data_IF_814533486645
#
_entry.id   IF_814533486645
#
_cell.length_a   1.000
_cell.length_b   1.000
_cell.length_c   1.000
_cell.angle_alpha   90.00
_cell.angle_beta   90.00
_cell.angle_gamma   90.00
#
_symmetry.space_group_name_H-M   'P 1'
#
loop_
_entity.id
_entity.type
_entity.pdbx_description
1 polymer ?
#
# COMPACT_ATOMS: atom_id res chain seq x y z
N UNK A 1 6.59 -4.30 24.06
CA UNK A 1 6.56 -3.54 22.84
C UNK A 1 6.63 -2.41 23.30
N UNK A 2 8.09 -1.77 22.51
CA UNK A 2 8.28 -0.29 23.23
C UNK A 2 7.76 0.82 22.03
N UNK A 3 6.85 1.19 22.19
CA UNK A 3 5.77 1.76 20.95
C UNK A 3 6.99 2.33 20.08
N UNK A 4 8.22 3.52 20.87
CA UNK A 4 8.92 4.39 20.10
C UNK A 4 9.71 3.46 19.16
N UNK A 5 10.26 2.22 19.44
CA UNK A 5 10.99 1.78 18.17
C UNK A 5 10.48 0.94 17.17
N UNK A 6 9.00 0.62 17.75
CA UNK A 6 8.05 -0.22 16.38
C UNK A 6 7.85 0.82 15.65
N UNK A 7 7.07 2.12 15.94
CA UNK A 7 6.96 3.48 15.01
C UNK A 7 8.37 3.48 14.10
N UNK A 8 9.14 3.66 14.78
CA UNK A 8 11.27 4.18 14.32
C UNK A 8 11.18 2.64 13.10
N UNK A 9 11.21 2.01 13.67
CA UNK A 9 11.77 0.64 12.81
C UNK A 9 10.54 0.49 11.32
N UNK A 10 9.16 0.71 11.18
CA UNK A 10 8.12 1.06 10.62
C UNK A 10 8.32 1.81 9.26
N UNK A 11 9.19 3.27 9.90
CA UNK A 11 9.26 4.33 9.28
C UNK A 11 10.83 4.00 8.31
N UNK A 12 11.24 3.55 8.60
CA UNK A 12 13.01 2.37 8.31
C UNK A 12 12.36 1.88 7.19
N UNK A 13 11.23 0.13 7.49
CA UNK A 13 11.25 0.07 6.65
C UNK A 13 10.40 0.39 5.40
N UNK A 14 9.22 1.32 5.66
CA UNK A 14 9.04 2.09 4.45
C UNK A 14 9.87 3.20 3.86
N UNK A 15 10.10 3.88 4.41
CA UNK A 15 11.67 4.72 3.31
C UNK A 15 12.56 3.75 2.91
N UNK A 16 13.21 2.68 2.99
CA UNK A 16 13.63 1.64 2.49
C UNK A 16 13.44 1.32 1.13
N UNK A 17 11.74 1.16 1.36
CA UNK A 17 10.95 0.77 -0.13
C UNK A 17 10.71 -0.70 0.23
N UNK A 18 11.20 -1.54 1.70
CA UNK A 18 10.67 -2.71 2.11
C UNK A 18 9.30 -3.09 2.32
N UNK A 19 8.80 -2.11 2.96
CA UNK A 19 7.32 -2.33 3.54
C UNK A 19 6.67 -1.12 2.77
N UNK A 20 5.19 -1.27 2.77
CA UNK A 20 4.61 -0.83 1.43
C UNK A 20 2.87 -0.36 2.24
N UNK A 21 2.03 0.80 2.85
CA UNK A 21 0.93 0.38 3.40
C UNK A 21 -0.52 0.12 2.37
N UNK A 22 -0.98 -0.78 2.55
CA UNK A 22 -2.02 -1.35 1.83
C UNK A 22 -3.41 -1.20 1.94
N UNK A 23 -4.37 -0.42 1.81
CA UNK A 23 -6.11 -1.11 2.34
C UNK A 23 -7.09 -2.13 1.20
N UNK A 24 -6.89 -2.86 2.43
CA UNK A 24 -7.87 -4.01 1.53
C UNK A 24 -9.22 -3.68 1.87
N UNK A 25 -10.58 -4.07 1.47
CA UNK A 25 -11.76 -3.90 1.89
C UNK A 25 -11.97 -5.43 1.72
N UNK A 26 -12.90 -5.60 2.42
CA UNK A 26 -13.15 -7.16 3.24
C UNK A 26 -14.46 -6.95 3.55
N UNK A 27 -16.10 -7.61 3.21
CA UNK A 27 -17.08 -7.38 3.81
C UNK A 27 -17.43 -6.13 4.08
N UNK A 28 -16.89 -5.08 3.16
CA UNK A 28 -17.20 -3.76 3.49
C UNK A 28 -16.23 -2.93 4.19
N UNK A 29 -15.49 -3.88 4.96
CA UNK A 29 -14.48 -3.19 6.26
C UNK A 29 -13.14 -3.13 5.59
N UNK A 30 -12.61 -1.97 6.00
CA UNK A 30 -11.33 -1.61 5.52
C UNK A 30 -9.95 -1.62 6.49
N UNK A 31 -9.16 -2.31 5.56
CA UNK A 31 -8.63 -2.80 6.72
C UNK A 31 -6.79 -1.86 6.37
N UNK A 32 -6.03 -1.69 7.12
CA UNK A 32 -4.50 -0.70 7.24
C UNK A 32 -3.54 -2.05 7.27
N UNK A 33 -3.11 -2.64 5.89
CA UNK A 33 -1.72 -3.32 6.22
C UNK A 33 -0.32 -3.16 6.06
N UNK A 34 0.52 -3.24 7.06
CA UNK A 34 1.61 -2.96 5.86
C UNK A 34 2.86 -4.02 5.83
N UNK A 35 3.17 -4.68 5.25
CA UNK A 35 3.86 -5.75 4.50
C UNK A 35 4.45 -5.48 2.96
N UNK A 36 5.67 -6.34 2.68
CA UNK A 36 6.78 -6.41 1.68
C UNK A 36 5.37 -6.29 0.40
N UNK A 37 5.56 -5.21 -0.47
CA UNK A 37 4.71 -4.63 -1.62
C UNK A 37 4.69 -5.73 -2.43
N UNK A 38 5.53 -7.33 -2.82
CA UNK A 38 5.33 -8.60 -3.37
C UNK A 38 4.33 -8.85 -2.95
N UNK A 39 3.89 -8.77 -1.70
CA UNK A 39 2.72 -9.63 -1.26
C UNK A 39 1.35 -9.11 -1.07
N UNK A 40 1.30 -7.61 -1.74
CA UNK A 40 -0.34 -7.13 -2.43
C UNK A 40 -0.11 -7.54 -3.95
N UNK A 41 0.26 -8.51 -4.50
CA UNK A 41 -0.45 -9.11 -5.71
C UNK A 41 -1.63 -10.40 -5.49
N UNK A 42 -2.00 -10.05 -6.29
CA UNK A 42 -3.69 -11.25 -5.85
C UNK A 42 -3.25 -12.54 -6.48
N UNK A 43 -2.54 -12.23 -7.46
CA UNK A 43 -1.93 -14.07 -8.08
C UNK A 43 -0.89 -13.98 -8.28
N UNK A 44 0.06 -14.61 -7.66
CA UNK A 44 1.65 -14.66 -8.17
C UNK A 44 2.01 -16.04 -9.53
N UNK A 45 1.15 -16.89 -9.71
CA UNK A 45 1.22 -17.86 -10.44
C UNK A 45 2.01 -17.35 -12.17
N UNK A 46 1.31 -16.55 -12.66
CA UNK A 46 1.43 -16.15 -13.77
C UNK A 46 2.60 -15.30 -14.15
N UNK A 47 3.14 -14.50 -13.05
CA UNK A 47 4.38 -14.10 -12.63
C UNK A 47 5.44 -14.56 -13.17
N UNK A 48 5.55 -15.88 -11.78
CA UNK A 48 6.17 -17.27 -11.69
C UNK A 48 6.66 -18.14 -13.38
N UNK A 49 5.30 -17.86 -13.85
CA UNK A 49 5.25 -18.12 -15.48
C UNK A 49 5.90 -17.52 -16.61
N UNK A 50 6.05 -16.14 -15.97
CA UNK A 50 6.70 -15.31 -16.68
C UNK A 50 7.94 -15.12 -16.45
N UNK A 51 8.72 -15.64 -15.49
CA UNK A 51 10.24 -16.02 -14.95
C UNK A 51 11.14 -17.08 -15.71
N UNK A 52 9.52 -18.25 -16.02
CA UNK A 52 10.53 -19.65 -16.58
C UNK A 52 10.39 -18.96 -17.52
N UNK A 53 9.41 -18.63 -18.36
CA UNK A 53 9.49 -18.11 -19.90
C UNK A 53 10.72 -17.21 -20.05
N UNK A 54 11.39 -16.37 -19.44
CA UNK A 54 12.73 -15.29 -19.32
C UNK A 54 13.63 -16.38 -18.87
N UNK A 55 13.30 -17.45 -19.13
CA UNK A 55 14.72 -18.27 -18.31
C UNK A 55 15.26 -17.81 -16.65
N UNK A 56 14.88 -17.19 -15.61
CA UNK A 56 14.83 -17.05 -14.35
C UNK A 56 14.41 -17.64 -13.70
N UNK A 57 13.73 -18.82 -13.80
CA UNK A 57 13.46 -19.90 -13.60
C UNK A 57 13.10 -21.04 -13.63
N UNK A 58 13.43 -22.34 -13.13
CA UNK A 58 13.79 -23.73 -13.80
C UNK A 58 12.19 -23.89 -13.84
N UNK A 59 11.59 -24.52 -14.29
CA UNK A 59 9.55 -25.37 -14.51
C UNK A 59 10.03 -25.74 -13.52
N UNK A 60 10.98 -27.13 -13.23
CA UNK A 60 10.98 -27.38 -12.05
C UNK A 60 10.63 -27.25 -10.61
N UNK A 61 10.76 -25.90 -10.18
CA UNK A 61 10.79 -25.14 -8.98
C UNK A 61 9.55 -24.38 -9.18
N UNK A 62 8.61 -24.70 -10.13
CA UNK A 62 7.58 -23.54 -10.41
C UNK A 62 6.22 -23.82 -9.03
N UNK A 63 6.29 -25.21 -8.89
CA UNK A 63 5.04 -25.72 -7.77
C UNK A 63 5.43 -25.40 -6.76
N UNK A 64 6.74 -25.74 -6.09
CA UNK A 64 7.23 -25.38 -4.64
C UNK A 64 6.79 -23.54 -4.24
N UNK A 65 7.72 -22.86 -5.94
CA UNK A 65 8.14 -22.03 -5.29
C UNK A 65 6.32 -21.15 -5.05
N UNK A 66 5.38 -21.16 -5.83
CA UNK A 66 3.86 -21.04 -5.52
C UNK A 66 3.22 -21.68 -4.55
N UNK A 67 3.73 -22.83 -4.34
CA UNK A 67 3.22 -23.26 -2.38
C UNK A 67 3.60 -22.88 -1.47
N UNK A 68 5.18 -22.49 -1.30
CA UNK A 68 5.63 -21.60 -0.70
C UNK A 68 5.33 -19.97 -0.31
N UNK A 69 5.06 -19.39 -1.86
CA UNK A 69 4.35 -18.03 -2.05
C UNK A 69 3.72 -17.76 -0.34
N UNK A 70 3.84 -16.40 0.13
CA UNK A 70 2.72 -15.92 1.40
C UNK A 70 2.68 -16.94 2.44
N UNK A 71 3.40 -17.93 2.98
CA UNK A 71 3.21 -18.84 3.25
C UNK A 71 2.02 -20.05 3.46
N UNK A 72 1.95 -19.98 1.80
CA UNK A 72 0.64 -20.77 1.19
C UNK A 72 -0.53 -20.33 0.61
N UNK A 73 -0.20 -19.15 0.30
CA UNK A 73 -1.16 -18.36 -0.46
C UNK A 73 -0.90 -17.72 -1.75
N UNK A 74 -0.65 -18.54 -2.52
CA UNK A 74 -0.46 -18.28 -4.10
C UNK A 74 -1.14 -17.48 -4.78
N UNK A 75 -2.55 -17.31 -4.36
CA UNK A 75 -3.60 -16.50 -5.05
C UNK A 75 -4.40 -15.77 -3.52
N UNK A 76 -4.64 -14.98 -3.34
CA UNK A 76 -5.35 -14.28 -2.28
C UNK A 76 -6.59 -13.54 -2.68
N UNK A 77 -7.41 -14.44 -1.79
CA UNK A 77 -9.32 -13.91 -2.31
C UNK A 77 -9.57 -13.07 -1.02
N UNK A 78 -10.87 -13.56 -0.69
CA UNK A 78 -11.75 -12.58 0.30
C UNK A 78 -11.87 -13.95 1.34
N UNK A 79 -12.11 -15.19 1.01
CA UNK A 79 -11.96 -16.21 2.07
C UNK A 79 -10.79 -16.68 2.41
N UNK A 80 -9.82 -16.27 2.08
CA UNK A 80 -8.50 -17.08 2.50
C UNK A 80 -7.66 -15.42 3.13
N UNK A 81 -8.34 -13.99 2.80
CA UNK A 81 -7.62 -13.21 3.58
C UNK A 81 -6.69 -13.41 5.11
N UNK A 82 -8.23 -13.92 5.71
CA UNK A 82 -7.47 -13.97 7.30
C UNK A 82 -6.49 -14.89 7.85
N UNK A 83 -6.35 -16.04 6.93
CA UNK A 83 -5.20 -17.32 6.39
C UNK A 83 -4.11 -16.45 6.27
N UNK A 84 -4.03 -15.59 5.46
CA UNK A 84 -2.88 -14.94 4.92
C UNK A 84 -2.39 -14.08 5.92
N UNK A 85 -2.59 -13.06 6.52
CA UNK A 85 -2.90 -12.80 7.74
C UNK A 85 -1.95 -13.23 8.93
N UNK A 86 -2.36 -13.91 9.02
CA UNK A 86 -2.37 -15.08 10.30
C UNK A 86 -1.17 -15.68 10.23
N UNK A 87 -0.92 -16.35 8.93
CA UNK A 87 0.46 -17.33 8.44
C UNK A 87 1.23 -16.27 8.17
N UNK A 88 1.22 -14.99 7.70
CA UNK A 88 2.65 -13.76 7.58
C UNK A 88 2.59 -13.24 8.71
N UNK A 89 2.17 -13.36 9.00
CA UNK A 89 2.63 -12.36 10.57
C UNK A 89 2.25 -11.15 10.18
N UNK A 90 0.97 -10.34 9.80
CA UNK A 90 0.68 -9.08 9.03
C UNK A 90 0.04 -8.36 9.89
N UNK A 91 1.01 -7.33 9.99
CA UNK A 91 0.12 -6.49 11.29
C UNK A 91 -0.79 -5.30 10.37
N UNK A 92 -2.45 -5.46 11.34
CA UNK A 92 -3.34 -5.00 10.56
C UNK A 92 -3.66 -3.50 11.83
N UNK A 93 -3.63 -2.31 11.25
CA UNK A 93 -3.60 -1.11 12.31
C UNK A 93 -4.85 -0.29 11.81
N UNK A 94 -5.42 -0.27 13.05
CA UNK A 94 -6.93 0.84 12.97
C UNK A 94 -6.71 2.25 12.53
N UNK A 95 -7.85 3.03 12.05
CA UNK A 95 -7.51 4.34 11.18
C UNK A 95 -6.92 5.47 12.37
N UNK A 96 -7.39 5.05 13.37
CA UNK A 96 -6.70 6.11 14.46
C UNK A 96 -5.10 5.99 14.75
N UNK A 97 -4.52 4.78 14.75
CA UNK A 97 -3.33 4.43 14.91
C UNK A 97 -2.54 4.87 13.19
N UNK A 98 -3.29 4.71 12.70
CA UNK A 98 -2.41 5.20 11.23
C UNK A 98 -2.81 6.71 11.37
N UNK A 99 -3.29 6.99 11.52
CA UNK A 99 -3.67 8.63 11.65
C UNK A 99 -2.06 9.36 12.41
N UNK A 100 -2.30 9.05 14.02
CA UNK A 100 -1.07 8.89 14.69
C UNK A 100 0.06 8.60 14.02
N UNK A 101 0.43 7.36 13.28
CA UNK A 101 2.00 7.12 12.80
C UNK A 101 1.63 8.18 11.55
N UNK A 102 0.96 8.84 10.54
CA UNK A 102 0.77 10.02 9.57
C UNK A 102 1.51 11.07 10.32
N UNK A 103 1.01 11.42 11.40
CA UNK A 103 1.33 12.61 11.53
C UNK A 103 1.97 12.90 12.65
N UNK A 104 3.28 11.62 12.61
CA UNK A 104 4.56 11.36 14.07
C UNK A 104 5.50 12.54 13.60
N UNK A 105 5.67 12.58 15.08
CA UNK A 105 6.90 13.80 14.71
C UNK A 105 6.28 15.37 14.32
N UNK A 106 5.18 15.60 14.49
CA UNK A 106 4.83 17.12 13.96
C UNK A 106 3.51 17.36 14.53
N UNK A 107 3.57 18.65 15.26
CA UNK A 107 2.40 19.15 15.83
C UNK A 107 1.19 19.82 15.07
N UNK A 108 0.38 20.71 15.72
CA UNK A 108 -0.83 21.11 14.28
C UNK A 108 -0.50 22.35 13.25
N UNK A 109 0.36 22.90 13.92
CA UNK A 109 0.66 24.64 13.32
C UNK A 109 1.29 23.63 12.22
N UNK A 110 2.93 22.75 12.40
CA UNK A 110 3.64 21.71 11.25
C UNK A 110 2.81 21.46 10.54
N UNK A 111 1.53 20.79 10.52
CA UNK A 111 0.83 19.96 9.47
C UNK A 111 -0.07 21.06 8.52
N UNK A 112 -0.23 22.04 9.39
CA UNK A 112 -1.13 23.09 8.46
C UNK A 112 0.59 24.18 7.40
N UNK A 113 1.21 24.63 8.16
CA UNK A 113 2.00 25.00 6.97
C UNK A 113 2.31 24.02 6.12
N UNK A 114 2.98 22.83 6.46
CA UNK A 114 3.29 21.56 5.39
C UNK A 114 2.10 21.23 4.58
N UNK A 115 0.36 21.52 4.96
CA UNK A 115 -0.29 21.52 3.74
C UNK A 115 -0.23 22.39 2.71
N UNK A 116 0.01 23.94 3.53
CA UNK A 116 -0.03 24.99 2.74
C UNK A 116 1.18 24.90 1.52
N UNK A 117 2.21 24.11 2.14
CA UNK A 117 3.09 23.82 1.18
C UNK A 117 2.89 23.61 -0.20
N UNK A 118 2.11 22.58 0.24
CA UNK A 118 1.81 21.39 -0.85
C UNK A 118 0.78 22.04 -1.51
N UNK A 119 -0.23 22.58 -1.34
CA UNK A 119 -1.30 23.47 -2.43
C UNK A 119 -0.60 24.54 -3.21
N UNK A 120 0.48 25.34 -2.71
CA UNK A 120 1.12 25.69 -2.95
C UNK A 120 1.77 25.24 -4.30
N UNK A 121 2.53 24.18 -4.25
CA UNK A 121 3.24 23.49 -4.71
C UNK A 121 1.96 22.77 -5.76
N UNK A 122 1.56 22.42 -5.94
CA UNK A 122 0.41 21.88 -6.88
C UNK A 122 -0.44 23.02 -7.85
N UNK A 123 -0.68 23.77 -7.26
CA UNK A 123 -1.07 25.67 -7.91
C UNK A 123 0.21 26.35 -8.38
N UNK A 124 1.08 26.29 -8.16
CA UNK A 124 2.23 27.32 -8.83
C UNK A 124 3.69 26.79 -8.70
N UNK A 125 4.22 26.15 -8.04
CA UNK A 125 5.02 25.59 -8.24
C UNK A 125 6.00 25.30 -8.96
N UNK A 126 7.11 25.27 -9.89
CA UNK A 126 7.65 25.06 -10.76
C UNK A 126 9.35 24.09 -10.45
N UNK A 127 9.36 24.65 -9.07
CA UNK A 127 10.56 24.11 -8.38
C UNK A 127 10.42 22.79 -7.93
N UNK A 128 11.39 22.05 -7.70
CA UNK A 128 11.18 20.31 -6.91
C UNK A 128 10.82 20.31 -5.41
N UNK A 129 9.86 19.17 -5.81
CA UNK A 129 9.28 18.96 -4.54
C UNK A 129 10.40 18.84 -3.88
N UNK A 130 10.24 18.91 -2.06
CA UNK A 130 10.89 18.78 -0.90
C UNK A 130 11.17 17.34 -0.70
N UNK A 131 12.26 17.00 -0.16
CA UNK A 131 12.39 15.83 0.30
C UNK A 131 11.59 15.39 1.60
N UNK A 132 11.51 16.11 2.23
CA UNK A 132 10.19 15.93 3.11
C UNK A 132 9.13 15.64 3.22
N UNK A 133 8.65 16.06 1.82
CA UNK A 133 7.04 16.06 1.36
C UNK A 133 7.36 14.82 0.86
N UNK A 134 8.29 14.28 -0.08
CA UNK A 134 9.00 12.59 -0.69
C UNK A 134 8.94 11.65 0.28
N UNK A 135 9.18 12.07 1.88
CA UNK A 135 9.65 11.19 2.47
C UNK A 135 8.28 11.40 3.36
N UNK A 136 7.30 12.18 3.42
CA UNK A 136 6.16 12.18 4.36
C UNK A 136 5.22 11.45 3.16
N UNK A 137 4.91 11.28 2.06
CA UNK A 137 4.16 11.07 1.23
C UNK A 137 4.33 9.11 1.13
N UNK A 138 5.34 8.85 1.07
CA UNK A 138 5.24 6.95 2.15
C UNK A 138 4.57 6.75 2.68
N UNK A 139 4.00 7.57 3.75
CA UNK A 139 3.16 6.78 4.84
C UNK A 139 1.79 7.18 4.20
N UNK A 140 1.58 7.48 3.05
CA UNK A 140 0.41 6.76 2.34
C UNK A 140 -0.12 5.74 1.79
N UNK A 141 -1.21 4.87 1.68
CA UNK A 141 -1.24 3.61 0.98
C UNK A 141 -0.22 3.69 -0.16
N UNK A 142 -0.17 3.03 -1.01
CA UNK A 142 0.67 2.78 -2.31
C UNK A 142 -0.58 1.33 -2.76
N UNK A 143 -1.41 0.89 -2.22
CA UNK A 143 -2.18 -0.01 -2.69
C UNK A 143 -3.89 -0.17 -2.16
N UNK A 144 -4.60 -0.48 -3.20
CA UNK A 144 -5.76 -0.57 -2.78
C UNK A 144 -6.68 -1.82 -3.65
N UNK A 145 -7.15 -2.63 -2.32
CA UNK A 145 -7.29 -3.89 -2.98
C UNK A 145 -9.43 -4.12 -2.58
N UNK A 146 -9.88 -4.55 -3.33
CA UNK A 146 -11.58 -5.10 -2.38
C UNK A 146 -11.94 -5.57 -3.51
N UNK A 147 -11.74 -7.06 -2.56
CA UNK A 147 -12.58 -8.60 -3.10
C UNK A 147 -14.07 -8.06 -3.47
N UNK A 148 -14.53 -7.47 -2.95
CA UNK A 148 -16.17 -7.59 -3.32
C UNK A 148 -15.86 -6.89 -4.69
N UNK A 149 -15.48 -5.82 -5.57
CA UNK A 149 -15.57 -5.68 -6.40
C UNK A 149 -14.56 -5.79 -7.31
N UNK A 150 -13.75 -6.83 -7.12
CA UNK A 150 -12.52 -7.20 -7.83
C UNK A 150 -11.66 -6.04 -8.52
N UNK A 151 -11.31 -4.97 -7.88
CA UNK A 151 -10.80 -4.15 -7.74
C UNK A 151 -9.46 -4.08 -7.34
N UNK A 152 -8.02 -3.59 -8.18
CA UNK A 152 -7.09 -3.83 -7.38
C UNK A 152 -6.44 -2.14 -8.26
N UNK A 153 -6.06 -1.13 -7.41
CA UNK A 153 -5.41 -0.21 -7.82
C UNK A 153 -3.88 0.22 -6.66
N UNK A 154 -2.72 0.94 -7.28
CA UNK A 154 -2.31 1.34 -6.98
C UNK A 154 -1.28 2.50 -7.74
N UNK A 155 -0.26 3.46 -6.30
CA UNK A 155 0.59 4.29 -7.10
C UNK A 155 1.85 4.10 -7.07
N UNK A 156 2.16 2.32 -6.63
CA UNK A 156 3.83 1.85 -7.04
C UNK A 156 3.94 2.03 -8.80
N UNK A 157 4.83 3.27 -8.91
CA UNK A 157 5.44 3.25 -10.49
C UNK A 157 6.05 2.45 -11.02
N UNK A 158 7.11 1.86 -9.83
CA UNK A 158 8.11 1.34 -10.66
C UNK A 158 7.98 0.08 -11.48
N UNK A 159 6.55 -0.90 -10.76
CA UNK A 159 6.31 -2.09 -11.46
C UNK A 159 4.85 -1.81 -12.03
N UNK A 160 4.82 -2.97 -12.75
CA UNK A 160 3.28 -3.09 -13.54
C UNK A 160 2.62 -4.63 -12.76
N UNK A 161 2.21 -4.04 -11.38
CA UNK A 161 1.59 -4.77 -10.66
C UNK A 161 0.03 -5.17 -11.13
N UNK A 162 -0.19 -4.46 -12.12
CA UNK A 162 -2.22 -5.12 -12.54
C UNK A 162 -1.78 -6.01 -13.46
N UNK A 163 -0.70 -6.63 -13.77
CA UNK A 163 -1.02 -7.79 -14.83
C UNK A 163 -0.97 -9.17 -13.44
N UNK A 164 -0.92 -8.95 -12.09
CA UNK A 164 -0.56 -10.21 -11.37
C UNK A 164 -2.22 -10.25 -10.59
N UNK A 165 -3.03 -10.07 -11.54
CA UNK A 165 -4.93 -10.25 -10.83
C UNK A 165 -5.55 -11.41 -12.21
N UNK A 166 -6.64 -11.86 -11.41
CA UNK A 166 -7.02 -12.63 -12.47
C UNK A 166 -7.92 -11.58 -13.56
N UNK A 167 -8.11 -12.93 -14.74
CA UNK A 167 -8.94 -11.85 -15.89
C UNK A 167 -10.52 -10.94 -15.50
N UNK A 168 -11.26 -11.36 -14.31
CA UNK A 168 -12.27 -10.82 -14.14
C UNK A 168 -12.34 -9.75 -13.05
N UNK A 169 -11.24 -9.26 -12.45
CA UNK A 169 -10.42 -8.23 -11.84
C UNK A 169 -10.16 -6.79 -12.90
N UNK A 170 -10.57 -5.92 -12.01
CA UNK A 170 -10.06 -4.64 -12.69
C UNK A 170 -8.97 -4.25 -11.79
N UNK A 171 -7.58 -3.88 -12.73
CA UNK A 171 -6.57 -3.26 -12.02
C UNK A 171 -5.97 -2.33 -12.75
N UNK A 172 -5.35 -1.17 -12.09
CA UNK A 172 -4.87 -0.06 -12.41
C UNK A 172 -4.28 0.62 -11.45
N UNK A 173 -2.67 1.24 -12.27
CA UNK A 173 -1.60 2.34 -11.54
C UNK A 173 -2.47 3.49 -11.81
N UNK A 174 -3.29 4.03 -10.76
CA UNK A 174 -3.80 5.29 -10.78
C UNK A 174 -3.86 5.99 -8.93
N UNK A 175 -4.17 6.92 -8.64
CA UNK A 175 -4.17 7.36 -7.31
C UNK A 175 -5.81 7.82 -7.02
N UNK A 176 -6.58 7.69 -7.98
CA UNK A 176 -8.36 7.85 -8.30
C UNK A 176 -8.77 6.92 -7.08
N UNK A 177 -7.99 5.63 -6.35
CA UNK A 177 -8.41 5.18 -5.29
C UNK A 177 -8.63 5.99 -3.61
N UNK A 178 -7.94 6.86 -3.77
CA UNK A 178 -8.14 7.38 -2.49
C UNK A 178 -9.86 8.17 -2.58
N UNK A 179 -10.27 8.50 -3.51
CA UNK A 179 -11.72 9.16 -3.54
C UNK A 179 -12.79 7.92 -3.60
N UNK A 180 -12.08 6.54 -3.39
CA UNK A 180 -13.04 5.37 -3.16
C UNK A 180 -13.26 4.83 -1.29
N UNK A 181 -12.35 5.28 -0.81
CA UNK A 181 -12.08 5.60 1.07
C UNK A 181 -12.74 6.10 1.44
N UNK A 182 -14.19 5.80 2.13
CA UNK A 182 -14.93 7.08 2.88
C UNK A 182 -14.34 8.01 4.07
N UNK A 183 -14.10 9.35 3.80
CA UNK A 183 -13.84 10.41 4.78
C UNK A 183 -13.33 9.88 6.16
N UNK A 184 -14.10 8.98 7.00
CA UNK A 184 -13.91 8.28 8.39
C UNK A 184 -12.68 7.82 8.10
N UNK A 185 -12.74 6.55 6.86
CA UNK A 185 -11.02 5.49 7.00
C UNK A 185 -9.68 6.11 6.17
N UNK A 186 -10.16 7.62 5.56
CA UNK A 186 -9.02 8.78 5.35
C UNK A 186 -8.14 8.63 6.48
N UNK A 187 -7.01 7.90 6.87
CA UNK A 187 -6.21 8.83 7.72
C UNK A 187 -5.44 9.78 7.74
N UNK A 188 -5.33 9.97 6.23
CA UNK A 188 -4.73 11.25 5.73
C UNK A 188 -5.38 12.35 5.58
N UNK A 189 -6.81 12.21 5.90
CA UNK A 189 -7.93 13.45 5.93
C UNK A 189 -7.93 14.14 7.57
N UNK A 190 -7.22 15.61 7.91
CA UNK A 190 -6.83 15.19 9.10
C UNK A 190 -7.44 16.89 9.34
N UNK A 191 -8.32 17.53 10.00
CA UNK A 191 -8.87 18.48 10.20
C UNK A 191 -9.62 19.43 8.82
N UNK A 192 -9.66 18.44 7.90
CA UNK A 192 -10.32 19.44 6.77
C UNK A 192 -8.97 18.63 5.23
N UNK A 193 -7.36 19.08 6.54
CA UNK A 193 -6.99 18.62 5.49
C UNK A 193 -6.74 17.48 4.69
N UNK A 194 -6.74 17.02 3.29
CA UNK A 194 -6.73 15.73 2.93
C UNK A 194 -5.13 15.92 2.53
N UNK A 195 -4.50 15.16 2.68
CA UNK A 195 -3.05 15.03 2.14
C UNK A 195 -3.11 13.90 0.79
N UNK A 196 -4.17 13.52 0.69
CA UNK A 196 -4.09 12.62 -0.64
C UNK A 196 -3.97 13.43 -2.06
N UNK A 197 -2.52 14.11 -2.15
CA UNK A 197 -2.17 15.16 -3.22
C UNK A 197 -1.72 14.67 -4.03
N UNK A 198 -1.51 13.14 -4.54
CA UNK A 198 -0.30 12.29 -5.49
C UNK A 198 -0.93 12.86 -7.15
N UNK A 199 0.06 13.51 -7.46
CA UNK A 199 0.00 14.10 -9.34
C UNK A 199 0.23 12.41 -9.69
N UNK A 200 -0.09 12.51 -10.67
CA UNK A 200 0.07 11.62 -12.13
C UNK A 200 1.59 12.19 -12.39
#
# INVERSE_FOLDING_TARGET
MNLTNDYQNLLNAIFNGDKDIAIFVVDGIHYYLVDNKDNYCIDVRPEYKAYIAKGWMKESLYDEAASSFRNGVPVLSKDNFKDYITRNDVAIYTVDWMRSFFTLDRDDEQLVSFYDYVERFLSTLTEPVSVEWDSWRMRLPKFYINFEKKKKSHTDWDRSHEASVPSDWSAQANSDFGLLVPDKEQYWLINGMNFWKLQM
#
